data_IF_477123697342
#
_entry.id   IF_477123697342
#
_cell.length_a   1.000
_cell.length_b   1.000
_cell.length_c   1.000
_cell.angle_alpha   90.00
_cell.angle_beta   90.00
_cell.angle_gamma   90.00
#
_symmetry.space_group_name_H-M   'P 1'
#
loop_
_entity.id
_entity.type
_entity.pdbx_description
1 polymer ?
#
# COMPACT_ATOMS: atom_id res chain seq x y z
N UNK A 1 13.59 16.81 -8.75
CA UNK A 1 11.79 17.20 -8.13
C UNK A 1 11.05 16.17 -9.37
N UNK A 2 11.15 15.84 -10.95
CA UNK A 2 10.37 15.00 -10.74
C UNK A 2 10.45 13.44 -10.25
N UNK A 3 11.68 12.95 -10.35
CA UNK A 3 11.98 11.58 -9.31
C UNK A 3 10.86 11.60 -8.21
N UNK A 4 10.83 12.54 -7.70
CA UNK A 4 9.52 12.42 -6.48
C UNK A 4 8.66 12.63 -6.60
N UNK A 5 8.20 13.32 -7.44
CA UNK A 5 6.33 13.42 -7.57
C UNK A 5 6.15 11.79 -8.31
N UNK A 6 7.20 11.36 -8.85
CA UNK A 6 6.58 9.77 -9.42
C UNK A 6 6.07 8.98 -8.05
N UNK A 7 7.63 8.72 -6.66
CA UNK A 7 6.86 8.49 -5.71
C UNK A 7 5.51 8.76 -5.80
N UNK A 8 4.97 10.51 -5.16
CA UNK A 8 3.62 10.32 -4.77
C UNK A 8 2.91 10.06 -5.97
N UNK A 9 2.87 10.26 -6.75
CA UNK A 9 1.70 9.54 -7.68
C UNK A 9 1.75 8.19 -7.82
N UNK A 10 2.54 7.45 -7.72
CA UNK A 10 2.83 6.08 -7.66
C UNK A 10 1.37 5.78 -6.42
N UNK A 11 1.75 6.67 -5.18
CA UNK A 11 0.96 6.18 -3.93
C UNK A 11 -0.61 6.67 -4.45
N UNK A 12 -0.92 7.94 -5.22
CA UNK A 12 -2.21 7.95 -5.73
C UNK A 12 -2.85 7.31 -6.59
N UNK A 13 -1.64 6.78 -7.45
CA UNK A 13 -2.23 5.38 -8.44
C UNK A 13 -3.01 4.63 -8.00
N UNK A 14 -2.17 3.76 -6.54
CA UNK A 14 -2.55 2.67 -6.12
C UNK A 14 -3.64 3.26 -5.15
N UNK A 15 -4.23 4.39 -4.93
CA UNK A 15 -5.43 4.90 -3.94
C UNK A 15 -6.56 5.02 -5.23
N UNK A 16 -6.30 5.15 -6.32
CA UNK A 16 -7.40 5.32 -7.25
C UNK A 16 -8.15 3.78 -7.66
N UNK A 17 -6.69 2.96 -7.85
CA UNK A 17 -7.00 1.51 -8.15
C UNK A 17 -8.16 0.51 -7.51
N UNK A 18 -7.55 1.17 -5.83
CA UNK A 18 -8.49 0.75 -4.70
C UNK A 18 -9.90 1.41 -4.59
N UNK A 19 -9.98 2.51 -4.74
CA UNK A 19 -11.28 3.16 -5.34
C UNK A 19 -11.80 2.61 -6.21
N UNK A 20 -11.30 2.43 -6.84
CA UNK A 20 -12.06 1.73 -8.57
C UNK A 20 -12.76 0.33 -8.65
N UNK A 21 -11.89 -0.30 -8.00
CA UNK A 21 -12.22 -1.68 -7.04
C UNK A 21 -13.37 -1.35 -6.36
N UNK A 22 -13.50 -1.07 -4.70
CA UNK A 22 -14.41 -0.58 -3.87
C UNK A 22 -15.93 -0.09 -4.78
N UNK A 23 -15.63 0.56 -5.84
CA UNK A 23 -16.91 1.39 -6.35
C UNK A 23 -17.45 0.56 -7.60
N UNK A 24 -16.80 -1.37 -7.90
CA UNK A 24 -17.23 -1.23 -8.87
C UNK A 24 -17.99 -2.50 -9.09
N UNK A 25 -18.27 -2.97 -8.01
CA UNK A 25 -19.84 -3.64 -7.87
C UNK A 25 -19.92 -2.99 -6.53
N UNK A 26 -21.95 -3.54 -6.12
CA UNK A 26 -22.67 -3.50 -4.58
C UNK A 26 -21.82 -4.85 -3.60
N UNK A 27 -21.20 -6.22 -4.31
CA UNK A 27 -21.21 -7.04 -3.95
C UNK A 27 -19.87 -7.09 -2.80
N UNK A 28 -19.76 -7.87 -1.93
CA UNK A 28 -18.50 -8.22 -0.98
C UNK A 28 -17.36 -8.66 -1.42
N UNK A 29 -17.56 -8.36 -2.37
CA UNK A 29 -16.35 -9.41 -3.19
C UNK A 29 -16.09 -8.63 -4.62
N UNK A 30 -14.73 -8.54 -5.20
CA UNK A 30 -14.15 -8.03 -6.05
C UNK A 30 -13.57 -8.38 -7.51
N UNK A 31 -13.32 -8.67 -8.58
CA UNK A 31 -12.42 -9.11 -9.71
C UNK A 31 -10.91 -8.28 -9.67
N UNK A 32 -10.00 -9.47 -9.43
CA UNK A 32 -8.51 -9.27 -9.68
C UNK A 32 -8.29 -9.56 -11.04
N UNK A 33 -8.24 -8.84 -12.31
CA UNK A 33 -7.52 -9.25 -13.15
C UNK A 33 -6.08 -8.88 -13.33
N UNK A 34 -5.12 -9.25 -14.31
CA UNK A 34 -3.76 -9.26 -15.10
C UNK A 34 -3.42 -8.18 -14.42
N UNK A 35 -4.18 -7.06 -15.72
CA UNK A 35 -4.18 -5.34 -15.86
C UNK A 35 -3.65 -4.71 -14.21
N UNK A 36 -4.99 -5.45 -13.34
CA UNK A 36 -5.01 -4.58 -11.81
C UNK A 36 -3.64 -4.83 -11.58
N UNK A 37 -3.24 -6.34 -11.45
CA UNK A 37 -1.95 -6.95 -10.51
C UNK A 37 -0.68 -6.34 -10.95
N UNK A 38 -0.31 -6.47 -12.28
CA UNK A 38 0.61 -5.35 -13.14
C UNK A 38 0.64 -3.72 -12.99
N UNK A 39 -0.42 -3.31 -12.70
CA UNK A 39 -0.27 -1.68 -12.12
C UNK A 39 -0.40 -1.65 -10.57
N UNK A 40 -0.74 -2.79 -9.70
CA UNK A 40 -0.70 -2.66 -8.46
C UNK A 40 1.18 -2.81 -8.34
N UNK A 41 1.76 -3.61 -9.00
CA UNK A 41 3.48 -4.27 -8.81
C UNK A 41 4.45 -2.75 -9.73
N UNK A 42 3.87 -2.18 -10.37
CA UNK A 42 4.47 -1.29 -10.76
C UNK A 42 4.28 -0.18 -10.05
N UNK A 43 3.29 0.21 -9.47
CA UNK A 43 3.28 1.37 -8.31
C UNK A 43 4.33 0.82 -7.24
N UNK A 44 4.05 -0.36 -6.59
CA UNK A 44 4.81 -0.39 -5.79
C UNK A 44 5.81 -0.80 -5.58
N UNK A 45 6.42 -1.62 -6.76
CA UNK A 45 8.23 -0.99 -7.29
C UNK A 45 8.72 -0.28 -7.39
N UNK A 46 7.78 0.73 -7.84
CA UNK A 46 8.87 2.14 -8.25
C UNK A 46 8.62 2.69 -6.07
N UNK A 47 7.52 2.54 -5.24
CA UNK A 47 8.01 3.60 -4.61
C UNK A 47 8.85 2.62 -3.70
N UNK A 48 9.11 1.30 -3.25
CA UNK A 48 9.87 0.76 -2.99
C UNK A 48 11.11 0.96 -3.34
N UNK A 49 11.52 1.06 -4.76
CA UNK A 49 12.88 1.50 -4.88
C UNK A 49 13.05 2.73 -5.01
N UNK A 50 12.44 3.75 -4.66
CA UNK A 50 12.21 5.08 -4.50
C UNK A 50 12.72 5.33 -2.82
N UNK A 51 12.20 4.59 -2.51
CA UNK A 51 12.31 4.60 -0.53
C UNK A 51 13.83 4.30 -0.75
N UNK A 52 14.31 2.87 -1.06
CA UNK A 52 15.62 2.73 -0.72
C UNK A 52 16.85 3.63 -1.15
N UNK A 53 16.19 4.81 -2.07
CA UNK A 53 17.45 5.28 -2.33
C UNK A 53 17.16 6.65 -1.84
N UNK A 54 15.80 7.25 -1.56
CA UNK A 54 16.17 8.65 -0.74
C UNK A 54 15.08 8.46 0.50
N UNK A 55 15.38 7.03 1.45
CA UNK A 55 14.74 7.48 2.24
C UNK A 55 15.40 8.23 3.15
N UNK A 56 14.51 8.67 4.42
CA UNK A 56 15.10 9.70 5.21
C UNK A 56 15.26 9.02 6.69
N UNK A 57 14.49 7.95 6.80
CA UNK A 57 14.89 7.23 8.06
C UNK A 57 14.47 5.55 7.91
N UNK A 58 15.72 4.79 8.19
CA UNK A 58 15.17 3.15 7.83
C UNK A 58 13.97 2.68 7.78
N UNK A 59 13.09 2.82 9.11
CA UNK A 59 11.86 2.53 9.28
C UNK A 59 10.52 3.02 8.07
N UNK A 60 11.00 4.15 7.51
CA UNK A 60 10.03 4.25 6.42
C UNK A 60 10.15 3.23 5.32
N UNK A 61 11.27 2.86 4.77
CA UNK A 61 11.37 1.70 4.11
C UNK A 61 10.88 0.48 4.49
N UNK A 62 11.79 -0.03 6.00
CA UNK A 62 11.33 -1.27 6.42
C UNK A 62 9.46 -1.46 6.70
N UNK A 63 8.29 -0.61 7.07
CA UNK A 63 7.28 -0.07 7.32
C UNK A 63 6.51 -0.66 5.69
N UNK A 64 7.49 0.33 4.48
CA UNK A 64 6.65 0.17 3.66
C UNK A 64 6.66 -1.26 2.65
N UNK A 65 8.52 -1.72 3.02
CA UNK A 65 8.21 -3.21 2.35
C UNK A 65 7.46 -3.97 2.75
N UNK A 66 7.03 -3.97 4.34
CA UNK A 66 5.81 -5.31 4.93
C UNK A 66 4.76 -4.73 4.46
N UNK A 67 4.35 -3.45 4.09
CA UNK A 67 3.29 -2.82 3.42
C UNK A 67 2.79 -3.40 2.06
N UNK A 68 3.76 -3.78 1.38
CA UNK A 68 3.96 -3.76 0.19
C UNK A 68 3.64 -5.71 -0.42
N UNK A 69 4.53 -6.59 1.05
CA UNK A 69 3.82 -7.82 1.26
C UNK A 69 2.41 -8.01 1.76
N UNK A 70 2.05 -7.50 2.05
CA UNK A 70 0.52 -7.18 2.77
C UNK A 70 -0.43 -7.01 0.95
N UNK A 71 -0.33 -5.88 0.76
CA UNK A 71 -0.80 -5.65 -0.94
C UNK A 71 -0.55 -6.98 -1.84
N UNK A 72 0.85 -6.94 -2.10
CA UNK A 72 0.57 -8.27 -3.01
C UNK A 72 0.09 -9.63 -2.32
N UNK A 73 -0.10 -10.36 -1.19
CA UNK A 73 -0.57 -10.82 -0.74
C UNK A 73 -2.14 -10.65 -1.05
N UNK A 74 -3.11 -9.53 -0.79
CA UNK A 74 -4.46 -9.47 -1.30
C UNK A 74 -4.43 -9.59 -3.08
N UNK A 75 -3.66 -9.24 -3.55
CA UNK A 75 -3.56 -8.68 -5.11
C UNK A 75 -3.70 -9.70 -5.78
N UNK A 76 -2.74 -11.31 -4.85
CA UNK A 76 -2.62 -12.30 -5.80
C UNK A 76 -3.47 -12.92 -6.18
N UNK A 77 -5.04 -13.19 -5.06
CA UNK A 77 -6.40 -13.97 -5.54
C UNK A 77 -6.88 -13.23 -6.95
N UNK A 78 -7.51 -14.03 -7.58
CA UNK A 78 -9.05 -13.58 -8.51
C UNK A 78 -9.98 -12.80 -7.75
N UNK A 79 -10.13 -12.98 -6.89
CA UNK A 79 -11.30 -12.63 -6.40
C UNK A 79 -10.59 -12.25 -4.74
N UNK A 80 -11.20 -10.96 -4.48
CA UNK A 80 -10.89 -10.01 -3.28
C UNK A 80 -12.06 -9.54 -2.60
N UNK A 81 -12.41 -9.52 -1.30
CA UNK A 81 -13.05 -9.42 -0.27
C UNK A 81 -12.81 -7.74 -0.16
N UNK A 82 -13.58 -6.65 -0.45
CA UNK A 82 -13.74 -5.52 -0.42
C UNK A 82 -12.92 -5.25 0.98
N UNK A 83 -13.25 -5.74 2.07
CA UNK A 83 -12.44 -5.51 3.49
C UNK A 83 -11.32 -5.37 3.27
N UNK A 84 -10.30 -6.00 2.65
CA UNK A 84 -9.24 -5.90 2.68
C UNK A 84 -8.26 -4.83 1.64
N UNK A 85 -9.24 -4.50 0.56
CA UNK A 85 -8.98 -2.57 -0.35
C UNK A 85 -9.43 -1.76 0.63
N UNK A 86 -10.55 -1.86 1.66
CA UNK A 86 -10.91 -0.45 2.40
C UNK A 86 -9.56 -0.41 3.34
N UNK A 87 -9.03 -1.57 4.19
CA UNK A 87 -7.63 -1.78 5.03
C UNK A 87 -6.50 -0.98 4.20
N UNK A 88 -6.35 -1.49 3.07
CA UNK A 88 -5.53 -1.18 2.33
C UNK A 88 -5.57 0.55 1.88
N UNK A 89 -6.14 1.07 1.13
CA UNK A 89 -6.63 2.43 0.76
C UNK A 89 -6.87 3.39 2.51
N UNK A 90 -7.09 2.98 3.52
CA UNK A 90 -6.95 3.84 4.71
C UNK A 90 -5.46 3.70 4.87
N UNK A 91 -4.43 2.97 4.69
CA UNK A 91 -3.02 3.39 5.20
C UNK A 91 -2.34 3.24 4.13
N UNK A 92 -2.62 3.62 2.70
CA UNK A 92 -2.37 4.50 1.84
C UNK A 92 -2.52 5.68 1.68
N UNK A 93 -3.62 6.41 1.67
CA UNK A 93 -4.11 7.68 2.29
C UNK A 93 -2.54 8.00 3.57
N UNK A 94 -2.82 7.69 4.60
CA UNK A 94 -1.80 7.69 5.64
C UNK A 94 -0.51 8.30 4.85
N UNK A 95 0.24 7.12 4.12
CA UNK A 95 0.93 6.72 3.56
C UNK A 95 1.47 8.23 2.72
N UNK A 96 0.36 8.57 1.90
CA UNK A 96 0.31 9.75 1.40
C UNK A 96 0.54 11.14 1.70
N UNK A 97 0.20 10.81 2.67
CA UNK A 97 -0.21 12.10 4.21
C UNK A 97 1.26 12.30 4.13
N UNK A 98 2.09 11.16 4.79
CA UNK A 98 3.23 10.90 4.93
C UNK A 98 4.79 11.63 3.54
N UNK A 99 3.79 10.84 2.40
CA UNK A 99 5.30 11.62 1.08
C UNK A 99 4.85 13.13 1.02
N UNK A 100 3.63 13.52 1.13
CA UNK A 100 2.99 15.05 0.86
C UNK A 100 3.86 16.21 2.14
N UNK A 101 3.79 15.23 3.39
CA UNK A 101 4.54 16.07 4.27
C UNK A 101 6.05 16.40 3.94
N UNK A 102 6.93 15.28 3.44
CA UNK A 102 8.11 15.47 2.86
C UNK A 102 8.66 16.43 1.77
N UNK A 103 7.60 16.54 0.93
CA UNK A 103 7.57 17.69 0.23
C UNK A 103 7.26 18.65 0.79
N UNK A 104 6.47 19.19 1.41
CA UNK A 104 6.59 20.65 2.29
C UNK A 104 7.61 20.94 3.11
N UNK A 105 7.96 19.93 3.84
CA UNK A 105 9.86 20.02 4.63
C UNK A 105 10.61 20.32 3.45
N UNK A 106 10.60 19.83 2.06
CA UNK A 106 11.90 20.30 1.14
C UNK A 106 11.37 21.64 0.53
N UNK A 107 10.09 21.51 0.39
CA UNK A 107 10.11 23.38 -0.21
C UNK A 107 10.29 24.59 1.12
N UNK A 108 9.95 24.38 2.23
CA UNK A 108 10.12 25.23 3.51
C UNK A 108 11.52 25.23 3.41
N UNK A 109 12.54 24.25 3.07
CA UNK A 109 14.02 24.21 3.31
C UNK A 109 14.52 24.58 2.30
N UNK A 110 13.75 24.51 1.49
CA UNK A 110 14.70 24.78 -0.41
C UNK A 110 15.45 23.89 -0.53
N UNK A 111 14.94 22.25 -0.36
CA UNK A 111 15.89 21.12 -0.43
C UNK A 111 16.00 20.67 -1.94
N UNK A 112 17.14 19.89 -2.09
CA UNK A 112 16.34 19.08 -3.56
C UNK A 112 16.24 17.47 -3.28
N UNK A 113 16.54 17.37 -2.36
CA UNK A 113 16.43 15.59 -2.06
C UNK A 113 15.78 15.52 -0.52
N UNK A 114 15.04 14.53 -0.18
CA UNK A 114 15.27 14.18 0.83
C UNK A 114 16.68 13.58 1.98
N UNK A 115 17.56 13.18 1.24
CA UNK A 115 18.35 13.30 2.03
C UNK A 115 19.32 14.23 2.94
N UNK A 116 18.55 15.29 2.02
CA UNK A 116 19.62 17.01 3.21
C UNK A 116 18.59 17.16 4.11
N UNK A 117 17.37 16.28 4.71
CA UNK A 117 17.27 16.76 5.64
C UNK A 117 17.76 17.32 7.23
N UNK A 118 17.99 18.00 7.72
CA UNK A 118 18.85 18.35 8.86
C UNK A 118 18.82 18.06 9.97
N UNK A 119 18.90 17.66 11.05
CA UNK A 119 18.49 17.05 12.66
C UNK A 119 16.97 17.76 12.56
N UNK A 120 16.61 19.06 12.80
CA UNK A 120 15.73 19.61 12.76
C UNK A 120 14.43 18.87 12.08
N UNK A 121 14.66 18.57 10.88
CA UNK A 121 13.78 18.65 10.26
C UNK A 121 13.05 16.89 9.74
N UNK A 122 13.93 16.09 10.10
CA UNK A 122 14.19 14.92 11.20
C UNK A 122 13.48 14.73 11.73
N UNK A 123 13.44 15.41 13.01
CA UNK A 123 12.49 15.77 14.32
C UNK A 123 11.36 15.50 13.84
N UNK A 124 10.80 16.88 12.92
CA UNK A 124 9.63 17.02 13.11
C UNK A 124 8.77 15.97 11.70
N UNK A 125 9.87 15.64 11.05
CA UNK A 125 8.78 14.10 10.01
C UNK A 125 8.90 13.08 10.70
N UNK A 126 9.87 12.91 11.62
CA UNK A 126 9.34 11.72 12.58
C UNK A 126 8.61 11.63 13.62
N UNK A 127 7.78 13.01 14.57
CA UNK A 127 6.99 13.15 14.65
C UNK A 127 5.66 12.74 14.12
N UNK A 128 5.27 13.62 12.78
CA UNK A 128 4.44 13.14 11.82
C UNK A 128 4.30 11.19 11.72
N UNK A 129 5.77 10.92 11.60
CA UNK A 129 5.71 9.70 10.83
C UNK A 129 4.90 8.39 12.04
N UNK A 130 5.52 8.97 13.48
CA UNK A 130 4.81 8.35 14.41
C UNK A 130 3.12 8.28 14.16
N UNK A 131 2.68 8.79 13.85
CA UNK A 131 1.12 9.16 13.79
C UNK A 131 0.74 8.09 12.55
N UNK A 132 1.58 7.54 11.36
CA UNK A 132 1.26 7.23 10.42
C UNK A 132 1.34 5.16 11.07
N UNK A 133 3.26 5.58 11.82
CA UNK A 133 3.07 3.78 12.71
C UNK A 133 1.92 3.15 12.99
N UNK A 134 1.18 3.86 14.07
CA UNK A 134 0.22 4.01 14.91
C UNK A 134 -0.89 3.02 13.87
N UNK A 135 -1.27 3.80 13.10
CA UNK A 135 -2.50 3.57 11.92
C UNK A 135 -2.13 1.92 11.08
N UNK A 136 -0.57 2.00 10.99
CA UNK A 136 0.19 0.67 10.30
C UNK A 136 -0.47 -0.37 11.37
N UNK A 137 0.28 -0.53 12.20
CA UNK A 137 -0.02 -1.25 13.21
C UNK A 137 -1.26 -1.71 13.53
N UNK A 138 -2.43 -0.81 13.75
CA UNK A 138 -4.19 -0.77 13.55
C UNK A 138 -3.92 -1.89 12.45
N UNK A 139 -3.58 -1.61 11.39
CA UNK A 139 -4.36 -2.83 9.70
C UNK A 139 -3.79 -3.52 9.95
N UNK A 140 -2.16 -3.85 10.65
CA UNK A 140 -1.74 -5.16 10.60
C UNK A 140 -2.73 -6.24 11.48
N UNK A 141 -3.44 -5.75 12.51
CA UNK A 141 -4.19 -6.23 13.80
C UNK A 141 -5.18 -6.44 12.69
N UNK A 142 -5.87 -5.79 12.20
CA UNK A 142 -7.35 -5.90 11.05
C UNK A 142 -7.27 -6.80 10.40
N UNK A 143 -5.97 -6.61 10.00
CA UNK A 143 -5.64 -7.40 8.33
C UNK A 143 -5.47 -8.74 8.90
N UNK A 144 -4.69 -9.31 10.31
CA UNK A 144 -4.46 -10.32 11.05
C UNK A 144 -6.14 -11.16 11.33
N UNK A 145 -6.70 -10.63 11.84
CA UNK A 145 -8.18 -10.91 12.55
C UNK A 145 -9.00 -11.64 11.25
N UNK A 146 -8.92 -10.33 9.93
CA UNK A 146 -9.89 -11.55 8.89
C UNK A 146 -9.19 -12.10 8.13
N UNK A 147 -7.77 -12.20 8.03
CA UNK A 147 -7.00 -13.13 7.01
C UNK A 147 -7.30 -14.81 6.96
N UNK A 148 -8.54 -14.99 7.72
CA UNK A 148 -8.82 -16.12 7.78
C UNK A 148 -10.13 -16.11 6.26
N UNK A 149 -10.22 -15.35 5.70
CA UNK A 149 -11.32 -14.65 4.35
C UNK A 149 -10.43 -15.76 3.12
N UNK A 150 -8.68 -15.34 3.27
CA UNK A 150 -8.07 -15.33 2.40
C UNK A 150 -8.69 -17.31 1.93
N UNK A 151 -8.22 -17.86 3.12
CA UNK A 151 -8.62 -19.42 2.93
C UNK A 151 -9.88 -19.97 2.53
N UNK A 152 -10.84 -19.31 3.23
CA UNK A 152 -12.44 -19.61 2.64
C UNK A 152 -12.48 -19.89 0.88
N UNK A 153 -11.93 -18.68 0.44
CA UNK A 153 -12.21 -18.57 -1.05
C UNK A 153 -10.60 -19.56 -1.76
N UNK A 154 -9.56 -20.05 -1.05
CA UNK A 154 -8.41 -21.10 -1.57
C UNK A 154 -9.56 -22.65 -1.37
N UNK A 155 -10.61 -22.70 -0.12
CA UNK A 155 -11.13 -23.86 0.47
C UNK A 155 -12.14 -23.86 -1.14
N UNK A 156 -13.14 -22.78 -1.35
CA UNK A 156 -14.14 -23.07 -2.08
C UNK A 156 -13.38 -23.35 -3.86
N UNK A 157 -12.21 -22.98 -4.45
CA UNK A 157 -11.42 -23.20 -5.28
C UNK A 157 -11.16 -24.53 -5.33
N UNK A 158 -10.61 -25.26 -3.98
CA UNK A 158 -10.37 -26.55 -4.11
C UNK A 158 -11.23 -27.43 -3.86
N UNK A 159 -12.36 -26.99 -3.40
CA UNK A 159 -13.55 -27.62 -3.62
C UNK A 159 -14.25 -27.36 -4.83
N UNK A 160 -14.29 -26.78 -5.94
CA UNK A 160 -14.83 -26.83 -7.08
C UNK A 160 -13.91 -27.27 -8.30
N UNK A 161 -12.36 -27.11 -7.65
CA UNK A 161 -12.06 -28.08 -8.89
C UNK A 161 -11.46 -29.59 -8.48
N UNK A 162 -12.13 -30.09 -7.23
CA UNK A 162 -12.24 -31.30 -6.76
C UNK A 162 -13.27 -31.57 -7.56
N UNK A 163 -14.40 -30.83 -7.82
CA UNK A 163 -15.76 -31.43 -8.36
C UNK A 163 -15.50 -31.33 -10.12
N UNK A 164 -14.88 -30.72 -10.51
CA UNK A 164 -14.37 -30.70 -11.88
C UNK A 164 -14.15 -31.37 -12.37
N UNK A 165 -12.90 -31.86 -11.55
CA UNK A 165 -11.73 -34.04 -11.65
C UNK A 165 -12.56 -35.06 -11.71
N UNK A 166 -13.58 -34.94 -11.26
CA UNK A 166 -14.18 -36.38 -10.65
C UNK A 166 -15.58 -36.18 -11.58
N UNK A 167 -16.29 -35.23 -12.63
CA UNK A 167 -17.23 -35.11 -13.48
C UNK A 167 -16.15 -35.63 -15.25
#
# INVERSE_FOLDING_TARGET
MEYGETYRDSIINLITINNDLLESSDESFVKCNDEIRSLINSNTSYISSFLMTEFVFQAEYDDFKELDYYIMKIFADDEIYKFFIMLVDEVLKKLLYIAEYKFKLMELNNLSTFTEFSAEDLKEFIKEYEDFRLEFDMFQVDFCDVSHYFSLNSYTENIISFYRDIN
#
